data_IF_052614752675
#
_entry.id   IF_052614752675
#
_cell.length_a   1.000
_cell.length_b   1.000
_cell.length_c   1.000
_cell.angle_alpha   90.00
_cell.angle_beta   90.00
_cell.angle_gamma   90.00
#
_symmetry.space_group_name_H-M   'P 1'
#
loop_
_entity.id
_entity.type
_entity.pdbx_description
1 polymer ?
#
# COMPACT_ATOMS: atom_id res chain seq x y z
N UNK A 1 -6.88 6.23 -9.94
CA UNK A 1 -5.09 6.08 -10.50
C UNK A 1 -5.19 7.15 -8.78
N UNK A 2 -4.39 6.10 -8.06
CA UNK A 2 -4.00 6.72 -6.55
C UNK A 2 -2.44 7.01 -6.79
N UNK A 3 -1.46 8.15 -6.12
CA UNK A 3 -0.42 8.27 -5.54
C UNK A 3 1.11 7.58 -6.48
N UNK A 4 1.76 8.76 -7.41
CA UNK A 4 2.52 8.94 -7.92
C UNK A 4 3.57 9.51 -6.55
N UNK A 5 4.76 8.93 -6.52
CA UNK A 5 5.97 9.98 -5.69
C UNK A 5 6.34 10.54 -6.77
N UNK A 6 6.37 11.26 -6.63
CA UNK A 6 6.69 13.18 -7.26
C UNK A 6 7.83 12.27 -7.97
N UNK A 7 7.75 11.92 -9.59
CA UNK A 7 8.83 11.60 -10.48
C UNK A 7 9.10 10.13 -10.28
N UNK A 8 8.75 9.55 -9.86
CA UNK A 8 8.71 7.67 -9.99
C UNK A 8 7.14 7.03 -10.38
N UNK A 9 7.21 6.20 -11.46
CA UNK A 9 6.17 5.61 -12.12
C UNK A 9 6.57 3.90 -12.05
N UNK A 10 5.46 3.11 -12.13
CA UNK A 10 5.44 1.81 -12.21
C UNK A 10 5.95 0.99 -13.40
N UNK A 11 5.91 1.49 -14.52
CA UNK A 11 6.02 1.29 -16.01
C UNK A 11 6.08 2.16 -16.52
N UNK A 12 6.33 1.99 -18.28
CA UNK A 12 6.19 3.15 -19.47
C UNK A 12 5.25 4.29 -19.65
N UNK A 13 4.02 2.91 -19.63
CA UNK A 13 2.36 3.47 -20.01
C UNK A 13 2.16 4.90 -19.05
N UNK A 14 2.58 4.61 -17.30
CA UNK A 14 2.25 6.04 -16.72
C UNK A 14 3.46 6.50 -16.87
N UNK A 15 4.46 6.47 -17.56
CA UNK A 15 5.38 7.35 -17.68
C UNK A 15 4.80 8.19 -18.76
N UNK A 16 4.18 7.71 -19.70
CA UNK A 16 4.08 8.40 -21.00
C UNK A 16 2.88 9.03 -20.72
N UNK A 17 1.75 8.85 -19.91
CA UNK A 17 0.93 9.88 -18.84
C UNK A 17 1.42 10.54 -18.14
N UNK A 18 2.80 10.75 -17.17
CA UNK A 18 2.80 11.60 -17.01
C UNK A 18 3.71 12.53 -17.64
N UNK A 19 4.68 12.11 -19.12
CA UNK A 19 4.88 12.98 -19.92
C UNK A 19 4.24 13.76 -20.06
N UNK A 20 2.91 13.53 -20.85
CA UNK A 20 1.70 14.01 -21.75
C UNK A 20 0.99 15.19 -20.53
N UNK A 21 1.16 15.25 -19.50
CA UNK A 21 0.60 16.11 -18.37
C UNK A 21 1.68 16.96 -18.09
N UNK A 22 3.05 16.88 -18.38
CA UNK A 22 3.80 18.44 -18.36
C UNK A 22 5.04 17.61 -17.19
N UNK A 23 5.20 16.63 -16.86
CA UNK A 23 6.53 16.67 -16.08
C UNK A 23 7.67 15.77 -17.10
N UNK A 24 8.59 16.52 -16.83
CA UNK A 24 9.97 16.50 -17.28
C UNK A 24 11.00 15.45 -16.73
N UNK A 25 10.97 14.90 -15.72
CA UNK A 25 11.41 14.28 -15.11
C UNK A 25 10.92 13.00 -14.39
N UNK A 26 10.78 11.78 -15.11
CA UNK A 26 10.17 10.83 -14.71
C UNK A 26 10.94 9.37 -14.94
N UNK A 27 11.43 8.99 -13.63
CA UNK A 27 11.59 7.11 -13.18
C UNK A 27 10.70 6.40 -13.73
N UNK A 28 10.89 5.45 -14.46
CA UNK A 28 10.32 4.12 -14.09
C UNK A 28 10.94 3.39 -12.70
N UNK A 29 10.39 2.96 -11.89
CA UNK A 29 10.93 2.39 -10.63
C UNK A 29 11.86 1.11 -11.11
N UNK A 30 13.01 0.67 -11.30
CA UNK A 30 13.68 -0.90 -11.80
C UNK A 30 12.97 -1.73 -10.84
N UNK A 31 13.31 -3.04 -11.70
CA UNK A 31 13.18 -4.02 -10.62
C UNK A 31 14.14 -4.39 -10.02
N UNK A 32 15.11 -3.94 -9.97
CA UNK A 32 16.75 -3.98 -9.10
C UNK A 32 16.32 -3.13 -8.14
N UNK A 33 15.51 -2.22 -8.09
CA UNK A 33 15.35 -0.96 -6.92
C UNK A 33 16.46 0.12 -7.51
N UNK A 34 15.96 1.32 -6.67
CA UNK A 34 16.68 2.35 -6.92
C UNK A 34 17.19 2.95 -5.92
N UNK A 35 18.14 3.58 -5.63
CA UNK A 35 18.88 4.48 -4.85
C UNK A 35 18.54 5.76 -4.84
N UNK A 36 18.28 6.62 -3.67
CA UNK A 36 17.94 7.80 -3.71
C UNK A 36 18.46 8.42 -2.30
N UNK A 37 19.54 9.08 -2.44
CA UNK A 37 20.29 9.75 -1.18
C UNK A 37 20.96 8.01 -0.23
N UNK A 38 20.96 7.77 1.04
CA UNK A 38 20.73 6.18 1.50
C UNK A 38 19.82 5.27 1.44
N UNK A 39 18.61 6.02 0.76
CA UNK A 39 17.17 5.28 0.75
C UNK A 39 17.44 4.24 -0.36
N UNK A 40 16.88 3.06 -0.26
CA UNK A 40 16.63 1.99 -1.07
C UNK A 40 15.24 2.51 -1.41
N UNK A 41 14.88 1.91 -2.92
CA UNK A 41 12.98 2.24 -2.83
C UNK A 41 13.21 1.02 -4.08
N UNK A 42 12.13 -0.19 -3.59
CA UNK A 42 12.37 -1.19 -4.80
C UNK A 42 10.50 -1.42 -4.77
N UNK A 43 10.57 -1.77 -6.41
CA UNK A 43 9.07 -1.93 -6.11
C UNK A 43 8.59 -3.42 -5.84
N UNK A 44 7.28 -3.61 -5.11
CA UNK A 44 6.57 -4.65 -5.25
C UNK A 44 5.56 -5.02 -5.76
N UNK A 45 5.26 -6.05 -6.47
CA UNK A 45 3.82 -5.87 -7.12
C UNK A 45 2.72 -6.09 -5.98
N UNK A 46 1.85 -5.68 -6.71
CA UNK A 46 0.35 -5.46 -6.30
C UNK A 46 -0.71 -6.53 -6.93
N UNK A 47 -2.06 -6.68 -6.04
CA UNK A 47 -2.82 -7.54 -7.04
C UNK A 47 -4.15 -6.62 -6.55
N UNK A 48 -4.67 -5.60 -7.64
CA UNK A 48 -5.47 -5.24 -7.30
C UNK A 48 -6.92 -5.32 -8.46
N UNK A 49 -7.53 -6.45 -7.33
CA UNK A 49 -8.92 -7.04 -7.25
C UNK A 49 -8.47 -8.79 -6.94
N UNK A 50 -10.18 -9.06 -6.80
CA UNK A 50 -9.96 -9.92 -6.42
C UNK A 50 -10.55 -11.01 -7.45
N UNK A 51 -11.33 -10.70 -8.52
CA UNK A 51 -12.17 -11.83 -9.74
C UNK A 51 -10.92 -11.19 -10.82
N UNK A 52 -10.64 -9.82 -10.71
CA UNK A 52 -9.89 -9.61 -12.09
C UNK A 52 -9.16 -8.61 -12.04
N UNK A 53 -7.12 -8.40 -12.28
CA UNK A 53 -6.69 -6.87 -11.69
C UNK A 53 -7.69 -5.79 -12.14
N UNK A 54 -7.76 -4.22 -11.89
CA UNK A 54 -8.22 -3.22 -12.34
C UNK A 54 -7.08 -2.92 -12.92
N UNK A 55 -6.25 -3.23 -13.65
CA UNK A 55 -5.19 -2.21 -13.89
C UNK A 55 -3.72 -2.55 -13.12
N UNK A 56 -2.56 -2.16 -13.40
CA UNK A 56 -1.40 -2.54 -12.99
C UNK A 56 -1.33 -1.65 -11.46
N UNK A 57 -0.72 -2.02 -10.83
CA UNK A 57 -0.53 -0.87 -10.00
C UNK A 57 0.73 -1.82 -8.92
N UNK A 58 1.56 -0.84 -8.20
CA UNK A 58 2.35 -1.73 -7.46
C UNK A 58 2.36 -0.91 -5.70
N UNK A 59 2.98 -2.31 -4.70
CA UNK A 59 3.62 -1.56 -3.58
C UNK A 59 4.92 -0.77 -3.69
N UNK A 60 5.65 -0.51 -2.63
CA UNK A 60 7.05 0.38 -2.93
C UNK A 60 7.51 0.16 -1.35
N UNK A 61 8.60 -0.48 -1.35
CA UNK A 61 9.52 -1.27 -0.15
C UNK A 61 10.92 -0.01 0.01
N UNK A 62 10.88 0.66 1.14
CA UNK A 62 11.74 1.38 1.73
C UNK A 62 12.35 1.32 2.81
N UNK A 63 14.41 1.38 2.77
CA UNK A 63 14.93 0.67 3.64
C UNK A 63 16.36 1.66 3.40
N UNK A 64 16.51 2.23 4.71
CA UNK A 64 18.23 2.18 4.73
C UNK A 64 18.54 1.46 6.20
N UNK A 65 19.68 2.30 6.30
CA UNK A 65 20.74 1.62 7.43
C UNK A 65 20.37 1.68 8.66
N UNK A 66 20.01 2.88 9.25
CA UNK A 66 19.40 3.72 9.91
C UNK A 66 17.93 4.20 10.09
N UNK A 67 17.33 3.24 9.09
CA UNK A 67 16.23 3.74 9.36
C UNK A 67 14.66 2.57 9.34
N UNK A 68 14.11 2.42 9.77
CA UNK A 68 13.01 1.64 9.71
C UNK A 68 12.83 1.01 8.06
N UNK A 69 12.65 -0.06 7.77
CA UNK A 69 12.14 -0.74 6.91
C UNK A 69 10.60 0.24 7.17
N UNK A 70 10.40 0.55 5.42
CA UNK A 70 8.65 0.55 5.80
C UNK A 70 8.07 0.21 4.34
N UNK A 71 7.39 -0.34 4.23
CA UNK A 71 6.10 -0.79 2.97
C UNK A 71 4.87 -0.10 3.25
N UNK A 72 4.79 0.81 1.82
CA UNK A 72 3.39 1.18 1.36
C UNK A 72 2.87 -0.21 0.34
N UNK A 73 2.70 -0.47 0.87
CA UNK A 73 1.33 -1.94 0.43
C UNK A 73 1.06 -1.17 -1.33
N UNK A 74 0.42 0.14 -1.21
CA UNK A 74 -0.58 0.28 -2.20
C UNK A 74 -1.84 -0.14 -2.44
N UNK A 75 -2.25 -0.19 -3.64
CA UNK A 75 -3.53 -0.73 -4.19
C UNK A 75 -3.54 -1.79 -3.98
N UNK A 76 -3.44 -2.56 -3.59
CA UNK A 76 -3.55 -4.48 -3.44
C UNK A 76 -4.71 -4.83 -2.22
N UNK A 77 -4.77 -5.88 -2.91
CA UNK A 77 -5.64 -7.16 -1.45
C UNK A 77 -4.36 -8.02 -0.75
N UNK A 78 -4.97 -8.64 -0.05
CA UNK A 78 -4.28 -9.34 0.50
C UNK A 78 -3.70 -10.79 -0.14
N UNK A 79 -2.49 -11.24 -0.58
CA UNK A 79 -2.35 -12.02 -1.65
C UNK A 79 -0.75 -12.67 -1.30
N UNK A 80 -0.59 -13.81 -2.07
CA UNK A 80 0.88 -14.56 -1.76
C UNK A 80 1.86 -13.27 -1.57
N UNK A 81 1.81 -12.47 -2.59
CA UNK A 81 2.97 -11.50 -2.72
C UNK A 81 3.12 -10.71 -1.63
N UNK A 82 1.95 -10.44 -1.05
CA UNK A 82 2.86 -9.36 0.03
C UNK A 82 3.13 -10.10 1.08
N UNK A 83 2.50 -11.42 1.15
CA UNK A 83 3.22 -12.24 2.46
C UNK A 83 4.43 -12.25 2.16
N UNK A 84 4.74 -12.38 0.78
CA UNK A 84 6.11 -12.55 -0.14
C UNK A 84 6.88 -11.68 0.28
N UNK A 85 6.88 -10.43 0.11
CA UNK A 85 7.40 -9.19 0.40
C UNK A 85 7.64 -9.00 2.24
N UNK A 86 6.54 -9.01 2.99
CA UNK A 86 6.90 -9.06 4.49
C UNK A 86 7.41 -10.21 5.03
N UNK A 87 7.92 -11.45 4.43
CA UNK A 87 8.54 -12.30 4.91
C UNK A 87 10.15 -11.88 4.21
N UNK A 88 10.33 -11.51 3.25
CA UNK A 88 11.74 -10.97 2.45
C UNK A 88 12.51 -10.05 2.95
N UNK A 89 11.64 -9.18 3.62
CA UNK A 89 12.24 -7.54 3.80
C UNK A 89 11.54 -7.08 5.02
N UNK A 90 10.89 -8.10 5.98
CA UNK A 90 10.70 -7.82 7.36
C UNK A 90 10.56 -6.18 8.06
N UNK A 91 9.37 -5.89 6.99
CA UNK A 91 9.00 -4.15 7.56
C UNK A 91 8.79 -3.80 8.82
N UNK A 92 9.06 -2.87 9.35
CA UNK A 92 9.23 -2.53 10.87
C UNK A 92 7.64 -1.56 10.85
N UNK A 93 7.30 -0.73 9.73
CA UNK A 93 5.98 -0.09 9.54
C UNK A 93 5.82 -0.47 7.83
N UNK A 94 3.92 -0.78 8.25
CA UNK A 94 3.46 -0.76 6.98
C UNK A 94 1.97 -0.30 6.71
N UNK A 95 2.35 0.11 5.68
CA UNK A 95 0.94 1.23 5.09
C UNK A 95 0.10 0.52 3.77
N UNK A 96 -1.30 0.63 4.86
CA UNK A 96 -1.69 -0.26 3.71
C UNK A 96 -3.58 0.80 3.53
N UNK A 97 -3.43 0.47 2.17
CA UNK A 97 -4.87 1.10 1.49
C UNK A 97 -6.02 -0.11 1.67
N UNK A 98 -6.66 0.67 2.76
CA UNK A 98 -7.68 -0.69 3.58
C UNK A 98 -9.46 -0.61 3.50
N UNK A 99 -9.97 0.62 2.98
CA UNK A 99 -11.41 0.86 2.49
C UNK A 99 -12.25 -0.42 1.75
N UNK A 100 -12.06 -1.85 1.63
CA UNK A 100 -12.21 -2.65 0.63
C UNK A 100 -13.22 -1.96 -0.23
N UNK A 101 -12.33 -1.20 -1.22
CA UNK A 101 -12.92 -0.43 -1.94
C UNK A 101 -13.73 -1.31 -3.14
N UNK A 102 -14.49 -1.69 -4.02
CA UNK A 102 -15.05 -2.81 -4.97
C UNK A 102 -15.63 -2.25 -5.91
N UNK A 103 -15.58 -2.99 -7.35
CA UNK A 103 -16.63 -2.75 -8.31
C UNK A 103 -16.99 -4.61 -8.25
N UNK A 104 -18.03 -4.20 -9.80
CA UNK A 104 -19.03 -5.22 -10.04
C UNK A 104 -17.92 -5.86 -11.12
N UNK A 105 -16.81 -5.59 -11.46
CA UNK A 105 -16.13 -6.36 -12.98
C UNK A 105 -14.80 -6.63 -12.13
N UNK A 106 -14.31 -6.29 -11.20
CA UNK A 106 -13.39 -6.68 -10.44
C UNK A 106 -13.20 -7.50 -9.09
N UNK A 107 -14.03 -7.31 -8.77
CA UNK A 107 -14.42 -7.56 -7.15
C UNK A 107 -14.17 -6.35 -5.92
N UNK A 108 -13.66 -7.01 -5.44
CA UNK A 108 -12.51 -6.17 -3.89
C UNK A 108 -11.20 -5.94 -4.44
N UNK A 109 -11.07 -4.24 -4.52
CA UNK A 109 -9.93 -3.82 -5.61
C UNK A 109 -8.70 -3.75 -4.23
N UNK A 110 -9.12 -3.29 -3.16
CA UNK A 110 -7.86 -3.08 -1.94
C UNK A 110 -8.36 -3.98 -0.39
N UNK A 111 -7.33 -4.09 0.23
CA UNK A 111 -7.71 -4.83 1.78
C UNK A 111 -8.84 -4.11 2.21
N UNK A 112 -9.69 -5.13 2.91
CA UNK A 112 -10.64 -4.94 4.35
C UNK A 112 -9.85 -5.27 5.39
N UNK A 113 -11.14 -5.18 6.35
CA UNK A 113 -10.48 -5.60 7.55
C UNK A 113 -9.63 -6.85 8.03
N UNK A 114 -10.06 -8.07 6.80
CA UNK A 114 -10.10 -9.73 7.05
C UNK A 114 -8.29 -9.41 6.77
N UNK A 115 -7.98 -8.50 5.29
CA UNK A 115 -6.65 -8.69 4.99
C UNK A 115 -5.84 -7.73 5.90
N UNK A 116 -6.42 -6.69 6.89
CA UNK A 116 -5.66 -6.27 7.59
C UNK A 116 -5.08 -6.90 8.62
N UNK A 117 -5.91 -7.93 9.34
CA UNK A 117 -5.91 -9.02 10.40
C UNK A 117 -4.64 -10.23 9.39
N UNK A 118 -4.79 -10.73 8.71
CA UNK A 118 -3.83 -11.41 7.69
C UNK A 118 -2.47 -10.73 7.66
N UNK A 119 -2.22 -9.52 7.49
CA UNK A 119 -0.92 -8.68 7.39
C UNK A 119 -0.55 -8.60 8.90
N UNK A 120 -1.53 -8.61 10.00
CA UNK A 120 -0.83 -8.26 11.13
C UNK A 120 -0.53 -9.94 11.95
N UNK A 121 -1.17 -10.74 11.35
CA UNK A 121 -0.67 -12.23 11.71
C UNK A 121 0.45 -12.39 10.66
N UNK A 122 0.75 -11.92 9.70
CA UNK A 122 2.27 -12.29 9.01
C UNK A 122 3.90 -11.53 9.32
N UNK A 123 3.31 -9.55 10.11
CA UNK A 123 3.91 -9.13 11.06
C UNK A 123 3.74 -8.71 11.84
N UNK A 124 3.74 -9.65 13.00
CA UNK A 124 3.08 -8.84 14.71
C UNK A 124 3.76 -8.12 14.82
N UNK A 125 4.90 -7.75 14.73
CA UNK A 125 6.26 -6.90 15.20
C UNK A 125 5.99 -5.28 14.03
N UNK A 126 5.57 -5.69 13.45
CA UNK A 126 5.06 -4.56 12.60
C UNK A 126 3.79 -3.44 13.12
N UNK A 127 4.19 -2.16 12.55
CA UNK A 127 3.29 -1.18 13.13
C UNK A 127 2.34 -1.19 11.80
N UNK A 128 1.15 -1.23 12.25
CA UNK A 128 0.45 -1.06 10.59
C UNK A 128 -0.27 0.45 10.53
N UNK A 129 -0.37 1.40 9.33
CA UNK A 129 -0.42 2.34 9.22
C UNK A 129 -1.78 2.28 8.10
N UNK A 130 -2.92 2.31 8.41
CA UNK A 130 -4.21 2.15 8.10
C UNK A 130 -4.66 3.54 7.29
N UNK A 131 -4.74 3.59 5.93
CA UNK A 131 -4.83 4.40 5.02
C UNK A 131 -5.89 4.33 3.92
N UNK A 132 -6.29 5.23 2.94
CA UNK A 132 -6.96 5.62 2.20
C UNK A 132 -8.46 5.07 2.43
N UNK A 133 -8.86 5.74 3.66
CA UNK A 133 -10.05 5.52 4.52
C UNK A 133 -11.00 6.89 4.36
N UNK A 134 -12.49 6.54 4.23
CA UNK A 134 -13.61 7.58 4.14
C UNK A 134 -13.66 9.04 3.17
N UNK A 135 -12.86 8.68 1.98
CA UNK A 135 -12.78 9.42 0.89
C UNK A 135 -13.38 9.09 -0.08
N UNK A 136 -13.34 8.16 -0.82
CA UNK A 136 -14.13 7.23 -2.30
C UNK A 136 -14.98 7.18 -1.86
N UNK A 137 -16.33 7.31 -3.16
CA UNK A 137 -17.47 6.83 -3.19
C UNK A 137 -17.71 5.23 -3.41
N UNK A 138 -16.80 4.28 -3.88
CA UNK A 138 -16.85 2.99 -3.74
C UNK A 138 -16.43 1.92 -2.83
N UNK A 139 -15.76 3.30 -1.35
CA UNK A 139 -15.11 2.55 -0.53
C UNK A 139 -16.17 1.89 -0.02
N UNK A 140 -16.10 0.48 0.85
CA UNK A 140 -17.07 -0.38 1.66
C UNK A 140 -17.03 -0.10 3.13
N UNK A 141 -15.99 0.56 3.41
CA UNK A 141 -15.22 -0.03 4.57
C UNK A 141 -15.32 1.69 4.92
N UNK A 142 -15.86 1.44 6.53
CA UNK A 142 -15.43 3.26 7.04
C UNK A 142 -14.08 3.34 8.28
N UNK A 143 -13.79 4.41 8.46
CA UNK A 143 -12.95 4.20 9.86
C UNK A 143 -13.74 3.25 11.40
N UNK A 144 -15.17 4.11 11.49
CA UNK A 144 -15.76 3.80 12.22
C UNK A 144 -16.01 1.78 12.27
N UNK A 145 -16.27 1.66 11.09
CA UNK A 145 -16.69 -0.22 11.08
C UNK A 145 -15.87 -1.01 10.98
N UNK A 146 -14.16 -0.64 10.46
CA UNK A 146 -13.14 -0.79 10.61
C UNK A 146 -12.48 -1.03 11.73
N UNK A 147 -12.27 0.00 13.03
CA UNK A 147 -12.10 -0.45 14.44
C UNK A 147 -12.84 -1.54 15.11
N UNK A 148 -14.35 -1.24 14.80
CA UNK A 148 -15.11 -2.50 15.18
C UNK A 148 -14.66 -3.96 15.12
N UNK A 149 -14.02 -4.15 13.76
CA UNK A 149 -13.40 -5.15 13.01
C UNK A 149 -12.18 -6.06 13.47
N UNK A 150 -11.25 -4.79 13.57
CA UNK A 150 -9.84 -5.27 14.05
C UNK A 150 -10.49 -5.13 15.60
N UNK A 151 -10.76 -4.80 16.46
CA UNK A 151 -11.02 -5.10 17.59
C UNK A 151 -12.33 -6.64 17.64
N UNK A 152 -12.33 -7.17 17.09
CA UNK A 152 -13.19 -8.16 17.32
C UNK A 152 -12.10 -9.36 16.52
N UNK A 153 -11.21 -8.71 15.97
CA UNK A 153 -10.07 -9.74 15.26
C UNK A 153 -8.65 -9.63 16.31
N UNK A 154 -9.19 -8.98 17.29
CA UNK A 154 -7.94 -8.86 18.38
C UNK A 154 -6.60 -7.99 17.87
N UNK A 155 -6.62 -7.65 16.76
CA UNK A 155 -5.83 -6.80 15.97
C UNK A 155 -5.70 -4.81 16.75
N UNK A 156 -4.50 -4.91 17.14
CA UNK A 156 -4.15 -3.58 18.10
C UNK A 156 -2.92 -2.62 17.43
N UNK A 157 -2.09 -3.35 17.03
CA UNK A 157 -0.68 -2.82 16.30
C UNK A 157 -0.80 -1.47 15.58
N UNK A 158 -2.11 -0.89 14.96
CA UNK A 158 -2.09 -0.30 14.07
C UNK A 158 -2.38 1.41 14.34
N UNK A 159 -2.16 2.21 13.44
CA UNK A 159 -2.74 3.51 13.66
C UNK A 159 -3.59 3.89 12.16
N UNK A 160 -4.58 4.55 12.39
CA UNK A 160 -5.44 5.25 11.43
C UNK A 160 -5.80 6.54 11.87
N UNK A 161 -5.08 7.45 11.57
CA UNK A 161 -5.41 9.04 11.72
C UNK A 161 -6.48 9.53 11.18
N UNK A 162 -6.71 10.52 11.35
CA UNK A 162 -7.91 11.48 10.90
C UNK A 162 -7.19 12.43 9.86
N UNK A 163 -7.52 13.00 8.77
CA UNK A 163 -6.89 13.61 7.48
C UNK A 163 -6.46 14.96 8.07
N UNK A 164 -5.57 14.76 7.62
CA UNK A 164 -3.77 16.03 8.20
C UNK A 164 -3.29 15.60 9.63
N UNK A 165 -3.97 14.61 10.24
CA UNK A 165 -2.93 13.85 11.17
C UNK A 165 -1.24 13.00 10.91
N UNK A 166 -0.75 13.24 11.53
CA UNK A 166 1.08 12.80 11.40
C UNK A 166 1.66 11.98 12.81
N UNK A 167 2.08 10.61 12.46
CA UNK A 167 2.88 10.03 13.75
C UNK A 167 4.52 9.65 12.85
N UNK A 168 5.51 9.96 14.19
CA UNK A 168 6.32 9.29 13.66
C UNK A 168 7.10 7.56 14.72
N UNK A 169 7.19 7.01 14.12
CA UNK A 169 7.86 5.77 14.28
C UNK A 169 8.96 5.58 14.73
#
# INVERSE_FOLDING_TARGET
MFFFFFENCQNEEDAAVLEKSGFSRITVLPLTGLKVGNVKITRIPAQHGTYKNCGEAMGVMFSAETEKTFYLAGDTVWYYGVQKAINEFKPEVIALNCCAAETKENGRLIMGAEDVWNVSLAAPEAKLYLTHMDNVAHASVTRFTMRGQLTAYGVSNYDMLEDGGSVVY
#
